data_IF_557335986119
#
_entry.id   IF_557335986119
#
_cell.length_a   1.000
_cell.length_b   1.000
_cell.length_c   1.000
_cell.angle_alpha   90.00
_cell.angle_beta   90.00
_cell.angle_gamma   90.00
#
_symmetry.space_group_name_H-M   'P 1'
#
loop_
_entity.id
_entity.type
_entity.pdbx_description
1 polymer ?
#
# COMPACT_ATOMS: atom_id res chain seq x y z
N UNK A 1 2.27 5.54 17.16
CA UNK A 1 1.49 5.45 15.92
C UNK A 1 -0.09 5.25 16.44
N UNK A 2 -1.02 5.44 16.44
CA UNK A 2 -1.95 4.71 16.63
C UNK A 2 -2.83 4.03 15.28
N UNK A 3 -3.18 2.80 15.91
CA UNK A 3 -4.03 1.51 14.75
C UNK A 3 -5.54 1.42 14.65
N UNK A 4 -5.80 1.85 13.37
CA UNK A 4 -7.61 1.97 13.08
C UNK A 4 -7.41 1.05 12.47
N UNK A 5 -8.74 0.08 12.48
CA UNK A 5 -9.84 -0.66 11.30
C UNK A 5 -9.71 -0.12 9.86
N UNK A 6 -9.40 -0.96 8.95
CA UNK A 6 -9.15 -0.22 7.62
C UNK A 6 -10.14 -1.17 7.08
N UNK A 7 -10.69 -1.08 5.56
CA UNK A 7 -11.49 -1.72 4.88
C UNK A 7 -10.04 -2.68 3.53
N UNK A 8 -9.78 -3.63 3.07
CA UNK A 8 -8.73 -3.83 1.93
C UNK A 8 -9.89 -4.20 1.26
N UNK A 9 -9.64 -3.82 -0.04
CA UNK A 9 -10.23 -4.47 -1.34
C UNK A 9 -9.58 -5.66 -1.72
N UNK A 10 -10.67 -6.66 -1.56
CA UNK A 10 -10.12 -8.06 -1.91
C UNK A 10 -10.46 -8.18 -3.55
N UNK A 11 -9.06 -8.57 -4.35
CA UNK A 11 -9.11 -8.64 -5.51
C UNK A 11 -9.41 -9.65 -6.20
N UNK A 12 -9.52 -10.68 -5.29
CA UNK A 12 -9.67 -12.78 -5.29
C UNK A 12 -11.05 -12.67 -5.01
N UNK A 13 -11.45 -11.92 -3.92
CA UNK A 13 -13.12 -12.25 -3.11
C UNK A 13 -14.10 -10.67 -3.51
N UNK A 14 -15.41 -11.45 -3.83
CA UNK A 14 -15.95 -10.47 -3.76
C UNK A 14 -16.27 -9.60 -2.40
N UNK A 15 -15.82 -9.64 -1.42
CA UNK A 15 -16.08 -9.08 -0.01
C UNK A 15 -14.67 -8.78 0.53
N UNK A 16 -14.86 -7.45 0.64
CA UNK A 16 -13.43 -6.68 1.18
C UNK A 16 -13.39 -7.39 2.57
N UNK A 17 -12.11 -7.12 3.27
CA UNK A 17 -11.54 -7.61 4.35
C UNK A 17 -11.20 -6.46 5.33
N UNK A 18 -11.64 -6.45 6.47
CA UNK A 18 -11.04 -5.80 7.46
C UNK A 18 -9.90 -6.02 8.23
N UNK A 19 -8.73 -4.97 8.42
CA UNK A 19 -7.94 -5.58 8.83
C UNK A 19 -7.18 -4.49 10.17
N UNK A 20 -6.12 -4.12 10.57
CA UNK A 20 -5.73 -3.38 11.80
C UNK A 20 -4.69 -2.69 10.71
N UNK A 21 -4.92 -1.15 10.72
CA UNK A 21 -3.66 -0.39 10.04
C UNK A 21 -3.09 0.60 10.84
N UNK A 22 -2.27 0.57 10.52
CA UNK A 22 -1.74 2.34 10.88
C UNK A 22 -1.32 3.47 9.64
N UNK A 23 -1.13 4.62 9.87
CA UNK A 23 -1.26 5.61 8.98
C UNK A 23 0.18 5.98 9.29
N UNK A 24 1.04 6.08 8.37
CA UNK A 24 2.26 6.67 8.93
C UNK A 24 2.71 7.97 7.79
N UNK A 25 1.90 7.40 7.19
CA UNK A 25 1.50 9.30 6.14
C UNK A 25 0.49 9.33 5.67
N UNK A 26 -0.53 11.10 5.89
CA UNK A 26 -1.96 11.02 5.62
C UNK A 26 -2.30 10.55 4.02
N UNK A 27 -3.57 9.43 3.64
CA UNK A 27 -4.01 8.66 2.69
C UNK A 27 -3.06 7.49 2.87
N UNK A 28 -2.39 6.92 3.69
CA UNK A 28 -1.39 5.76 3.28
C UNK A 28 -1.68 4.79 4.06
N UNK A 29 -1.82 3.57 4.48
CA UNK A 29 -1.87 2.47 5.16
C UNK A 29 -0.63 1.46 4.70
N UNK A 30 -0.23 1.17 6.47
CA UNK A 30 0.67 -0.32 6.79
C UNK A 30 -0.18 -1.19 7.57
N UNK A 31 -0.40 -2.71 7.06
CA UNK A 31 -1.52 -3.58 7.52
C UNK A 31 -0.45 -4.55 7.04
N UNK A 32 -0.73 -6.01 7.86
CA UNK A 32 -0.38 -7.05 7.66
C UNK A 32 -1.43 -8.02 6.52
N UNK A 33 -1.21 -8.65 5.14
CA UNK A 33 -1.88 -8.90 4.68
C UNK A 33 -2.86 -10.15 5.08
N UNK A 34 -3.93 -10.05 5.55
CA UNK A 34 -4.90 -10.81 5.99
C UNK A 34 -4.91 -12.57 5.23
N UNK A 35 -5.29 -13.25 5.86
CA UNK A 35 -5.07 -14.58 5.59
C UNK A 35 -6.17 -15.05 4.27
N UNK A 36 -6.81 -14.52 4.16
CA UNK A 36 -8.15 -14.78 3.33
C UNK A 36 -7.64 -14.52 2.16
N UNK A 37 -6.69 -13.40 1.58
CA UNK A 37 -6.44 -12.95 0.44
C UNK A 37 -4.89 -13.01 0.36
N UNK A 38 -4.22 -14.03 1.42
CA UNK A 38 -2.53 -14.18 0.90
C UNK A 38 -2.50 -15.45 0.56
N UNK A 39 -1.71 -15.07 -0.83
CA UNK A 39 -0.96 -15.42 -2.22
C UNK A 39 -0.26 -17.00 -1.42
N UNK A 40 -0.20 -17.75 -1.95
CA UNK A 40 0.76 -18.91 -1.40
C UNK A 40 1.84 -18.59 -1.07
N UNK A 41 2.42 -17.79 -2.38
CA UNK A 41 3.70 -17.39 -2.63
C UNK A 41 4.08 -15.49 -1.86
N UNK A 42 2.99 -15.78 -1.34
CA UNK A 42 2.97 -14.07 -0.36
C UNK A 42 3.73 -14.40 0.65
N UNK A 43 4.05 -15.29 1.52
CA UNK A 43 4.49 -15.80 2.67
C UNK A 43 5.83 -14.62 2.68
N UNK A 44 6.64 -14.78 2.17
CA UNK A 44 7.70 -13.74 2.08
C UNK A 44 7.82 -12.57 2.48
N UNK A 45 6.42 -12.11 2.09
CA UNK A 45 5.93 -10.53 1.76
C UNK A 45 4.70 -10.38 3.09
N UNK A 46 4.41 -10.35 4.15
CA UNK A 46 3.14 -10.40 4.43
C UNK A 46 2.87 -9.30 4.90
N UNK A 47 3.99 -7.75 4.93
CA UNK A 47 3.05 -7.04 4.47
C UNK A 47 3.18 -6.08 3.85
N UNK A 48 1.85 -4.65 4.12
CA UNK A 48 1.39 -3.97 3.12
C UNK A 48 1.71 -2.87 3.11
N UNK A 49 1.85 -2.12 1.94
CA UNK A 49 1.56 -0.48 1.83
C UNK A 49 0.24 -0.39 1.19
N UNK A 50 -0.99 0.35 0.85
CA UNK A 50 -2.34 0.35 0.67
C UNK A 50 -2.56 2.00 0.68
N UNK A 51 -3.40 2.13 -0.20
CA UNK A 51 -3.79 2.88 -0.41
C UNK A 51 -5.30 3.56 0.48
N UNK A 52 -5.75 4.43 1.33
CA UNK A 52 -7.22 4.69 2.01
C UNK A 52 -8.10 4.18 1.41
N UNK A 53 -8.04 4.28 0.11
CA UNK A 53 -9.57 3.42 -0.46
C UNK A 53 -9.39 1.73 -0.83
N UNK A 54 -8.66 1.46 -0.03
CA UNK A 54 -8.45 -0.03 0.20
C UNK A 54 -7.61 -0.80 -1.16
N UNK A 55 -6.98 0.13 -1.85
CA UNK A 55 -6.08 -0.88 -3.28
C UNK A 55 -4.63 -1.00 -2.64
N UNK A 56 -3.95 -2.08 -2.20
CA UNK A 56 -2.68 -2.65 -2.30
C UNK A 56 -1.96 -1.93 -2.97
N UNK A 57 -0.76 -1.40 -2.81
CA UNK A 57 0.22 -0.86 -3.96
C UNK A 57 1.45 -1.42 -3.51
N UNK A 58 2.15 -1.83 -2.85
CA UNK A 58 3.83 -2.78 -2.72
C UNK A 58 3.04 -3.55 -1.14
N UNK A 59 3.97 -4.62 -1.68
CA UNK A 59 4.50 -5.50 -0.26
C UNK A 59 5.71 -5.49 0.13
N UNK A 60 5.85 -5.81 1.70
CA UNK A 60 7.11 -5.46 1.99
C UNK A 60 7.24 -7.13 3.25
N UNK A 61 8.49 -7.71 3.54
CA UNK A 61 8.90 -8.55 4.60
C UNK A 61 8.56 -8.10 5.95
N UNK A 62 8.96 -7.11 6.12
CA UNK A 62 8.59 -6.77 7.08
C UNK A 62 7.63 -4.87 7.56
N UNK A 63 7.18 -4.80 9.02
CA UNK A 63 6.14 -4.06 8.89
C UNK A 63 7.13 -2.46 8.79
N UNK A 64 8.19 -2.03 9.86
CA UNK A 64 9.07 -1.45 9.65
C UNK A 64 9.63 -1.02 7.99
N UNK A 65 9.84 -1.91 6.90
CA UNK A 65 10.27 -1.68 5.57
C UNK A 65 9.15 -0.93 4.61
N UNK A 66 7.48 -1.70 5.22
CA UNK A 66 6.50 -0.82 4.70
C UNK A 66 6.55 0.64 5.34
N UNK A 67 6.80 0.94 6.66
CA UNK A 67 6.55 2.03 6.95
C UNK A 67 7.48 3.14 6.27
N UNK A 68 8.78 2.80 6.06
CA UNK A 68 9.83 3.25 5.70
C UNK A 68 9.22 3.58 3.96
N UNK A 69 8.92 2.89 3.26
CA UNK A 69 8.39 2.78 1.64
C UNK A 69 6.96 3.86 2.16
N UNK A 70 6.06 4.12 2.85
CA UNK A 70 4.99 4.81 2.90
C UNK A 70 5.56 6.42 2.59
N UNK A 71 6.83 6.49 3.82
CA UNK A 71 7.63 7.94 3.93
C UNK A 71 8.50 8.05 2.51
N UNK A 72 9.06 7.16 1.48
CA UNK A 72 9.63 7.37 0.82
C UNK A 72 9.04 7.75 -0.41
N UNK A 73 7.74 7.53 -0.24
CA UNK A 73 6.78 8.07 -1.63
C UNK A 73 5.50 8.91 -1.24
N UNK A 74 5.89 9.53 -0.19
CA UNK A 74 4.81 10.61 1.04
C UNK A 74 4.81 11.86 -0.34
N UNK A 75 5.86 12.54 -0.36
CA UNK A 75 6.34 13.61 -1.89
C UNK A 75 5.61 13.28 -2.95
N UNK A 76 5.57 11.82 -3.36
CA UNK A 76 5.20 11.79 -4.60
C UNK A 76 3.78 11.90 -5.33
N UNK A 77 2.80 12.29 -4.29
CA UNK A 77 1.70 13.03 -4.54
C UNK A 77 0.51 13.36 -3.29
N UNK A 78 -0.64 13.68 -2.94
CA UNK A 78 -1.46 13.90 -1.68
C UNK A 78 -2.02 12.76 -2.02
N UNK A 79 -1.84 11.64 -0.94
CA UNK A 79 -2.57 10.11 -1.04
C UNK A 79 -3.57 10.94 -0.26
N UNK A 80 -3.99 11.58 0.32
CA UNK A 80 -5.26 11.54 0.83
C UNK A 80 -6.09 11.74 -0.28
N UNK A 81 -6.16 11.98 -1.78
CA UNK A 81 -7.38 12.19 -2.67
C UNK A 81 -7.85 10.85 -3.34
N UNK A 82 -8.67 11.27 -4.05
CA UNK A 82 -9.15 9.50 -4.52
C UNK A 82 -8.10 8.67 -5.27
N UNK A 83 -7.98 7.62 -5.26
CA UNK A 83 -7.15 6.56 -6.25
C UNK A 83 -7.63 6.84 -8.07
N UNK A 84 -8.66 6.85 -8.12
CA UNK A 84 -8.81 7.41 -9.19
C UNK A 84 -8.52 8.53 -10.17
N UNK A 85 -8.51 9.89 -9.12
CA UNK A 85 -7.99 11.57 -9.10
C UNK A 85 -6.43 10.90 -9.76
N UNK A 86 -5.66 10.35 -9.16
CA UNK A 86 -4.47 10.32 -9.05
C UNK A 86 -3.67 9.66 -10.01
N UNK A 87 -4.63 8.66 -10.50
CA UNK A 87 -4.25 7.70 -11.81
C UNK A 87 -4.10 8.58 -12.97
N UNK A 88 -5.52 9.34 -12.81
CA UNK A 88 -5.81 10.29 -14.19
C UNK A 88 -5.10 11.82 -14.36
N UNK A 89 -4.20 12.33 -13.34
CA UNK A 89 -3.39 13.15 -13.05
C UNK A 89 -2.32 13.69 -14.12
N UNK A 90 -2.01 13.82 -15.02
CA UNK A 90 -1.21 13.88 -15.78
C UNK A 90 -0.20 14.62 -15.10
N UNK A 91 -0.09 15.56 -13.66
CA UNK A 91 1.25 16.07 -13.00
C UNK A 91 1.35 14.51 -12.19
N UNK A 92 0.78 14.15 -12.31
CA UNK A 92 1.45 12.06 -11.42
C UNK A 92 2.64 11.56 -11.77
N UNK A 93 3.68 11.85 -11.41
CA UNK A 93 5.46 10.90 -11.77
C UNK A 93 5.22 9.74 -11.58
N UNK A 94 4.08 8.71 -12.43
CA UNK A 94 3.99 7.42 -11.83
C UNK A 94 5.16 6.47 -11.97
N UNK A 95 6.43 7.14 -13.05
CA UNK A 95 8.13 6.37 -13.24
C UNK A 95 8.53 6.92 -11.95
N UNK A 96 8.40 8.17 -11.59
CA UNK A 96 9.35 8.32 -10.28
C UNK A 96 8.49 7.97 -8.90
N UNK A 97 7.77 7.62 -9.22
CA UNK A 97 6.52 6.71 -7.50
C UNK A 97 7.47 5.39 -7.68
N UNK A 98 7.42 4.40 -9.08
CA UNK A 98 7.81 2.89 -9.05
C UNK A 98 8.99 3.06 -8.80
N UNK A 99 10.40 4.42 -9.35
CA UNK A 99 11.54 4.29 -9.51
C UNK A 99 11.89 4.56 -7.94
N UNK A 100 11.20 5.08 -7.05
CA UNK A 100 11.48 5.06 -5.41
C UNK A 100 10.88 3.76 -5.02
N UNK A 101 10.18 3.66 -5.28
CA UNK A 101 9.40 1.64 -4.82
C UNK A 101 10.67 0.84 -4.47
N UNK A 102 11.14 0.93 -5.95
CA UNK A 102 12.07 -0.11 -6.30
C UNK A 102 13.70 0.10 -6.14
N UNK A 103 13.75 1.04 -6.05
CA UNK A 103 15.39 2.16 -5.97
C UNK A 103 15.78 1.79 -4.11
N UNK A 104 14.71 2.44 -3.57
CA UNK A 104 14.48 3.21 -2.05
C UNK A 104 14.30 1.55 -1.10
N UNK A 105 13.23 0.95 -1.37
CA UNK A 105 12.93 -0.14 -0.78
C UNK A 105 13.09 -1.51 -1.27
N UNK A 106 12.99 -2.49 -0.26
CA UNK A 106 12.80 -3.86 -0.70
C UNK A 106 11.26 -4.38 -0.92
N UNK A 107 10.63 -3.26 -1.09
CA UNK A 107 9.22 -4.11 -1.53
C UNK A 107 9.30 -4.40 -2.78
N UNK A 108 7.80 -4.92 -3.13
CA UNK A 108 7.48 -5.51 -4.24
C UNK A 108 6.00 -4.70 -4.98
N UNK A 109 6.45 -4.43 -6.32
CA UNK A 109 5.15 -3.50 -6.41
C UNK A 109 3.90 -4.92 -6.49
N UNK A 110 2.89 -4.55 -6.16
CA UNK A 110 1.76 -4.62 -6.53
C UNK A 110 0.97 -4.17 -8.04
N UNK A 111 0.92 -4.71 -9.16
CA UNK A 111 0.23 -5.06 -10.09
C UNK A 111 -1.36 -5.16 -9.92
N UNK A 112 -2.28 -4.01 -9.95
CA UNK A 112 -3.70 -3.94 -10.32
C UNK A 112 -3.77 -4.15 -11.78
#
# INVERSE_FOLDING_TARGET
>A
MNASTHEVKATRTATPVLVLAIEPVPGLRVYEEPEELRHPDGKSHPWRLGHHSGLAMAAFTSQEDAINGAHQVADCADWTRPATELRTDPGFDLTGYYDRLMEKTSGLLIAN
#
